data_IF_148666871618
#
_entry.id   IF_148666871618
#
_cell.length_a   1.000
_cell.length_b   1.000
_cell.length_c   1.000
_cell.angle_alpha   90.00
_cell.angle_beta   90.00
_cell.angle_gamma   90.00
#
_symmetry.space_group_name_H-M   'P 1'
#
loop_
_entity.id
_entity.type
_entity.pdbx_description
1 polymer ?
#
# COMPACT_ATOMS: atom_id res chain seq x y z
N UNK A 1 8.51 -8.22 29.33
CA UNK A 1 7.44 -9.34 30.78
C UNK A 1 6.19 -8.70 29.71
N UNK A 2 4.86 -10.26 29.76
CA UNK A 2 4.19 -9.87 28.90
C UNK A 2 3.50 -9.02 29.84
N UNK A 3 2.46 -8.02 28.81
CA UNK A 3 1.53 -7.06 29.26
C UNK A 3 0.32 -7.76 29.79
N UNK A 4 -0.58 -7.46 30.87
CA UNK A 4 -1.95 -8.21 31.60
C UNK A 4 -2.74 -8.12 29.89
N UNK A 5 -3.77 -8.51 29.83
CA UNK A 5 -4.74 -8.41 29.21
C UNK A 5 -5.85 -7.48 29.11
N UNK A 6 -6.54 -6.72 28.15
CA UNK A 6 -7.26 -5.46 28.54
C UNK A 6 -8.49 -5.71 30.10
N UNK A 7 -8.66 -7.35 29.28
CA UNK A 7 -10.31 -7.72 30.14
C UNK A 7 -9.42 -8.16 31.56
N UNK A 8 -8.49 -8.38 32.10
CA UNK A 8 -7.76 -9.04 32.84
C UNK A 8 -7.12 -7.41 33.66
N UNK A 9 -6.68 -6.69 33.43
CA UNK A 9 -7.11 -5.39 33.97
C UNK A 9 -8.33 -4.97 34.42
N UNK A 10 -9.36 -5.11 33.30
CA UNK A 10 -10.66 -4.46 34.24
C UNK A 10 -10.92 -5.34 35.14
N UNK A 11 -11.16 -6.70 35.23
CA UNK A 11 -11.13 -7.54 35.94
C UNK A 11 -10.02 -7.35 37.39
N UNK A 12 -8.98 -7.15 37.22
CA UNK A 12 -8.01 -6.86 38.41
C UNK A 12 -8.66 -5.64 39.09
N UNK A 13 -9.18 -4.45 38.49
CA UNK A 13 -9.57 -3.27 38.94
C UNK A 13 -10.97 -3.25 39.80
N UNK A 14 -11.55 -4.09 39.28
CA UNK A 14 -13.24 -4.85 39.75
C UNK A 14 -13.10 -5.05 41.28
N UNK A 15 -12.10 -5.98 41.16
CA UNK A 15 -11.47 -6.36 42.08
C UNK A 15 -10.91 -5.39 43.46
N UNK A 16 -10.10 -4.67 43.08
CA UNK A 16 -9.57 -3.27 43.81
C UNK A 16 -10.85 -2.57 43.95
N UNK A 17 -11.68 -2.26 43.49
CA UNK A 17 -12.72 -1.14 43.31
C UNK A 17 -13.81 -2.06 44.37
N UNK A 18 -14.39 -3.30 44.49
CA UNK A 18 -14.61 -4.35 45.52
C UNK A 18 -13.75 -4.40 47.02
N UNK A 19 -12.72 -3.54 47.19
CA UNK A 19 -11.96 -3.24 48.75
C UNK A 19 -11.04 -4.54 48.92
N UNK A 20 -10.67 -5.37 47.59
CA UNK A 20 -10.11 -6.99 48.12
C UNK A 20 -8.61 -5.95 47.91
N UNK A 21 -7.55 -6.40 48.75
CA UNK A 21 -6.04 -6.31 48.89
C UNK A 21 -5.09 -6.59 47.65
N UNK A 22 -4.06 -5.76 47.54
CA UNK A 22 -3.33 -6.15 46.20
C UNK A 22 -3.06 -7.65 46.64
N UNK A 23 -2.38 -8.02 47.43
CA UNK A 23 -2.10 -9.62 47.52
C UNK A 23 -3.17 -10.32 47.28
N UNK A 24 -4.41 -10.14 47.45
CA UNK A 24 -5.48 -11.41 47.25
C UNK A 24 -5.94 -11.46 45.55
N UNK A 25 -6.07 -10.14 45.38
CA UNK A 25 -6.24 -9.96 43.64
C UNK A 25 -4.55 -10.49 42.98
N UNK A 26 -3.59 -10.57 43.37
CA UNK A 26 -2.75 -11.23 42.80
C UNK A 26 -2.60 -12.39 42.56
N UNK A 27 -3.34 -13.26 43.58
CA UNK A 27 -2.94 -14.77 43.74
C UNK A 27 -4.36 -15.50 43.17
N UNK A 28 -5.32 -14.36 43.12
CA UNK A 28 -6.86 -14.69 42.54
C UNK A 28 -6.32 -15.12 40.99
N UNK A 29 -5.62 -13.79 40.60
CA UNK A 29 -5.44 -13.61 39.22
C UNK A 29 -3.77 -14.78 38.67
N UNK A 30 -3.34 -15.35 39.44
CA UNK A 30 -2.04 -15.49 39.12
C UNK A 30 -0.89 -14.91 38.66
N UNK A 31 -0.95 -13.54 39.20
CA UNK A 31 -0.11 -12.18 38.67
C UNK A 31 0.49 -12.03 39.48
N UNK A 32 1.85 -11.42 39.43
CA UNK A 32 2.66 -10.95 40.38
C UNK A 32 2.08 -9.49 40.68
N UNK A 33 1.91 -9.00 42.24
CA UNK A 33 2.06 -8.35 43.19
C UNK A 33 2.86 -7.25 42.64
N UNK A 34 3.48 -6.81 41.98
CA UNK A 34 3.80 -5.55 41.34
C UNK A 34 3.19 -5.04 40.40
N UNK A 35 2.48 -5.84 39.35
CA UNK A 35 1.92 -5.50 38.03
C UNK A 35 0.69 -5.15 38.71
N UNK A 36 0.06 -5.85 39.58
CA UNK A 36 -1.50 -5.05 40.26
C UNK A 36 -1.50 -3.71 40.86
N UNK A 37 0.06 -3.73 41.73
CA UNK A 37 0.34 -2.44 42.30
C UNK A 37 0.55 -1.12 40.79
N UNK A 38 1.19 -1.61 40.30
CA UNK A 38 1.21 -0.72 38.96
C UNK A 38 0.19 -0.01 38.29
N UNK A 39 -0.55 -1.43 38.31
CA UNK A 39 -1.87 -1.24 37.66
C UNK A 39 -2.80 -0.04 38.14
N UNK A 40 -2.89 -0.44 39.29
CA UNK A 40 -3.64 0.92 40.40
C UNK A 40 -2.87 2.39 40.51
N UNK A 41 -1.79 1.87 40.75
CA UNK A 41 -0.92 3.36 40.02
C UNK A 41 -1.09 4.30 39.14
N UNK A 42 -1.29 3.58 37.78
CA UNK A 42 -1.44 4.13 36.66
C UNK A 42 -2.95 4.34 36.82
N UNK A 43 -4.03 4.09 36.68
CA UNK A 43 -5.01 4.46 37.04
C UNK A 43 -5.24 5.82 38.09
N UNK A 44 -4.63 6.12 38.90
CA UNK A 44 -4.18 7.11 39.94
C UNK A 44 -4.07 8.17 39.13
N UNK A 45 -2.35 7.86 38.13
CA UNK A 45 -1.63 9.19 37.51
C UNK A 45 -2.36 9.39 36.45
N UNK A 46 -3.51 8.61 35.62
CA UNK A 46 -3.28 8.67 34.30
C UNK A 46 -5.10 8.59 33.98
N UNK A 47 -5.62 8.04 35.49
CA UNK A 47 -7.25 7.58 35.01
C UNK A 47 -7.49 6.83 33.91
N UNK A 48 -6.58 6.17 33.53
CA UNK A 48 -6.65 5.23 31.76
C UNK A 48 -5.91 3.82 32.68
N UNK A 49 -6.90 2.60 32.27
CA UNK A 49 -6.37 1.02 31.90
C UNK A 49 -5.62 0.91 30.72
N UNK A 50 -5.55 1.04 29.72
CA UNK A 50 -4.82 1.39 28.69
C UNK A 50 -3.38 1.15 28.21
N UNK A 51 -2.49 0.78 27.63
CA UNK A 51 -1.20 1.12 27.47
C UNK A 51 -0.96 2.25 27.64
N UNK A 52 0.17 2.43 27.87
CA UNK A 52 0.82 4.02 27.23
C UNK A 52 1.37 4.25 25.97
N UNK A 53 1.14 5.09 25.35
CA UNK A 53 1.39 4.92 23.51
C UNK A 53 2.99 5.36 23.87
N UNK A 54 3.88 4.38 23.53
CA UNK A 54 5.56 4.19 23.62
C UNK A 54 5.71 5.05 22.54
N UNK A 55 6.31 6.35 23.15
CA UNK A 55 7.37 7.41 21.67
C UNK A 55 8.19 7.16 21.11
N UNK A 56 8.21 5.73 21.03
CA UNK A 56 9.56 4.94 19.90
C UNK A 56 11.02 5.65 20.28
N UNK A 57 11.86 5.20 19.15
CA UNK A 57 13.25 5.76 18.96
C UNK A 57 13.18 6.96 18.67
N UNK A 58 13.76 8.15 18.78
CA UNK A 58 13.71 9.87 18.47
C UNK A 58 14.32 9.01 16.91
N UNK A 59 14.38 10.30 16.08
CA UNK A 59 14.71 10.07 14.84
C UNK A 59 15.78 10.96 14.73
N UNK A 60 17.01 10.59 14.11
CA UNK A 60 18.26 11.09 14.09
C UNK A 60 17.72 12.71 13.19
N UNK A 61 17.08 12.43 12.00
CA UNK A 61 17.02 14.02 11.65
C UNK A 61 15.44 14.63 12.29
N UNK A 62 16.06 16.27 12.09
CA UNK A 62 15.17 16.94 12.18
C UNK A 62 13.87 17.29 10.87
N UNK A 63 12.89 17.64 11.55
CA UNK A 63 11.75 18.32 10.70
C UNK A 63 12.38 19.50 10.04
N UNK A 64 13.02 20.64 10.04
CA UNK A 64 13.70 21.31 9.19
C UNK A 64 14.91 21.08 8.37
N UNK A 65 15.45 19.94 8.69
CA UNK A 65 16.83 19.00 8.06
C UNK A 65 15.88 18.03 7.00
N UNK A 66 14.67 17.94 7.20
CA UNK A 66 13.94 17.00 5.98
C UNK A 66 13.26 17.80 5.41
N UNK A 67 12.65 19.27 5.79
CA UNK A 67 12.25 19.81 4.36
C UNK A 67 13.37 20.34 4.04
N UNK A 68 14.50 21.16 4.28
CA UNK A 68 15.67 21.19 3.12
C UNK A 68 16.49 20.34 2.28
N UNK A 69 16.21 18.88 2.86
CA UNK A 69 16.81 17.48 1.83
C UNK A 69 15.29 17.17 0.65
N UNK A 70 13.90 17.73 0.93
CA UNK A 70 12.87 17.45 0.30
C UNK A 70 13.13 18.68 -1.06
N UNK A 71 13.37 19.81 -0.85
CA UNK A 71 13.47 21.08 -1.33
C UNK A 71 14.64 21.15 -2.27
N UNK A 72 15.97 20.12 -1.69
CA UNK A 72 17.56 20.16 -2.34
C UNK A 72 17.05 19.37 -3.20
N UNK A 73 16.13 17.62 -3.56
CA UNK A 73 16.26 16.88 -3.86
C UNK A 73 14.70 17.11 -5.61
N UNK A 74 14.13 18.61 -4.59
CA UNK A 74 12.99 18.90 -5.99
C UNK A 74 13.77 20.00 -6.63
N UNK A 75 14.95 21.15 -6.27
CA UNK A 75 15.27 21.50 -6.95
C UNK A 75 16.70 20.70 -8.06
N UNK A 76 16.99 19.98 -7.74
CA UNK A 76 17.71 19.03 -8.81
C UNK A 76 17.56 17.39 -8.38
N UNK A 77 17.15 17.02 -9.19
CA UNK A 77 16.26 15.40 -9.77
C UNK A 77 17.87 14.43 -9.81
N UNK A 78 19.41 15.28 -9.67
CA UNK A 78 19.92 14.50 -10.04
C UNK A 78 20.91 13.95 -8.78
N UNK A 79 20.49 14.88 -8.21
CA UNK A 79 21.07 14.82 -6.50
C UNK A 79 20.78 13.33 -6.19
N UNK A 80 22.11 12.66 -5.69
CA UNK A 80 22.12 11.23 -5.27
C UNK A 80 21.76 11.34 -3.43
N UNK A 81 21.15 10.61 -2.87
CA UNK A 81 21.08 10.34 -1.47
C UNK A 81 22.14 10.37 -0.96
N UNK A 82 23.36 9.70 -1.18
CA UNK A 82 24.46 9.80 -0.72
C UNK A 82 25.50 10.50 -0.42
N UNK A 83 25.30 11.39 -1.72
CA UNK A 83 25.66 12.84 -1.76
C UNK A 83 25.14 13.60 -0.56
N UNK A 84 23.53 13.81 -0.62
CA UNK A 84 23.04 14.40 0.16
C UNK A 84 23.15 14.19 1.84
N UNK A 85 23.85 12.80 2.40
CA UNK A 85 23.63 12.67 3.19
C UNK A 85 25.05 12.67 3.79
N UNK A 86 26.01 12.88 2.90
CA UNK A 86 27.64 13.37 3.43
C UNK A 86 27.02 14.68 3.35
N UNK A 87 26.48 15.51 3.06
CA UNK A 87 26.52 16.94 3.65
C UNK A 87 25.78 17.43 4.66
N UNK A 88 24.61 16.87 5.19
CA UNK A 88 23.39 16.84 6.10
C UNK A 88 23.99 15.83 7.45
N UNK A 89 23.81 16.73 8.67
CA UNK A 89 24.20 16.35 9.96
C UNK A 89 22.70 16.27 10.44
N UNK A 90 23.19 15.35 11.03
CA UNK A 90 21.67 15.08 12.27
C UNK A 90 21.29 15.65 13.31
N UNK A 91 20.33 15.52 14.43
CA UNK A 91 20.38 16.22 15.11
C UNK A 91 21.26 16.60 16.45
N UNK A 92 21.98 15.44 16.28
CA UNK A 92 23.36 15.67 17.46
C UNK A 92 24.71 15.60 16.31
N UNK A 93 24.92 16.25 15.56
CA UNK A 93 26.25 16.09 14.56
C UNK A 93 25.93 14.73 14.22
N UNK A 94 25.26 13.79 14.35
CA UNK A 94 25.40 12.39 13.55
C UNK A 94 25.82 12.15 12.46
N UNK A 95 26.61 11.36 11.77
CA UNK A 95 26.09 11.32 10.33
C UNK A 95 25.05 10.33 9.98
N UNK A 96 24.24 10.44 8.88
CA UNK A 96 23.28 10.29 8.15
C UNK A 96 23.04 9.26 7.16
N UNK A 97 22.97 8.32 7.08
CA UNK A 97 22.83 7.28 6.26
C UNK A 97 22.13 7.52 5.11
N UNK A 98 21.93 7.66 3.96
CA UNK A 98 21.99 7.46 2.66
C UNK A 98 20.53 7.08 2.71
N UNK A 99 20.24 5.33 2.91
CA UNK A 99 18.75 5.07 3.52
C UNK A 99 18.30 5.90 4.06
N UNK A 100 18.45 6.64 5.39
CA UNK A 100 17.38 7.03 6.28
C UNK A 100 17.24 8.51 4.92
N UNK A 101 18.13 9.64 4.46
CA UNK A 101 17.33 9.49 3.28
C UNK A 101 16.48 9.87 2.30
N UNK A 102 16.45 8.46 1.83
CA UNK A 102 15.74 7.87 1.02
C UNK A 102 14.31 7.43 1.61
N UNK A 103 14.27 7.20 2.85
CA UNK A 103 13.10 7.18 3.94
C UNK A 103 12.26 8.30 4.01
N UNK A 104 13.17 9.81 4.28
CA UNK A 104 12.35 10.99 4.01
C UNK A 104 11.85 11.18 3.25
N UNK A 105 12.57 11.06 1.52
CA UNK A 105 11.93 11.46 0.50
C UNK A 105 11.04 10.65 0.16
N UNK A 106 11.27 9.37 0.79
CA UNK A 106 9.36 8.27 0.54
C UNK A 106 8.35 8.96 1.49
N UNK A 107 8.93 9.45 2.88
CA UNK A 107 8.16 9.88 3.73
C UNK A 107 6.99 11.40 2.64
N UNK A 108 7.95 11.98 2.30
CA UNK A 108 7.49 13.30 1.49
C UNK A 108 6.68 12.78 -0.33
N UNK A 109 6.73 11.78 -0.83
CA UNK A 109 6.07 11.33 -1.71
C UNK A 109 7.41 10.86 -2.58
N UNK A 110 8.23 11.74 -2.74
CA UNK A 110 9.38 11.71 -3.45
C UNK A 110 10.08 10.13 -3.46
N UNK A 111 9.83 9.83 -5.00
CA UNK A 111 10.54 8.34 -5.16
C UNK A 111 11.58 8.64 -6.99
N UNK A 112 12.36 8.22 -6.63
CA UNK A 112 13.10 7.71 -7.71
C UNK A 112 12.13 6.91 -8.74
N UNK A 113 11.75 6.97 -9.47
CA UNK A 113 11.20 6.19 -10.93
C UNK A 113 12.27 6.32 -12.23
N UNK A 114 11.82 5.14 -13.12
CA UNK A 114 12.35 5.04 -14.20
C UNK A 114 11.57 5.95 -14.98
N UNK A 115 12.46 6.09 -16.35
CA UNK A 115 11.60 6.69 -17.21
C UNK A 115 10.93 6.16 -17.96
N UNK A 116 9.70 6.17 -18.44
CA UNK A 116 8.94 5.61 -19.30
C UNK A 116 10.02 5.11 -20.68
N UNK A 117 9.75 4.11 -21.07
CA UNK A 117 10.66 3.71 -22.30
C UNK A 117 9.21 2.94 -23.07
N UNK A 118 9.43 3.46 -24.47
CA UNK A 118 8.09 2.95 -24.90
C UNK A 118 8.78 3.60 -26.90
N UNK A 119 7.38 3.22 -27.53
CA UNK A 119 7.66 3.31 -28.84
C UNK A 119 7.60 5.32 -29.13
N UNK A 120 8.52 5.50 -29.87
CA UNK A 120 8.27 7.23 -29.82
C UNK A 120 7.19 7.35 -30.80
N UNK A 121 5.71 8.02 -29.94
CA UNK A 121 4.86 8.48 -30.62
C UNK A 121 4.98 9.48 -32.51
N UNK A 122 4.81 8.34 -33.07
CA UNK A 122 4.53 10.04 -34.42
C UNK A 122 3.53 10.32 -34.51
N UNK A 123 3.28 11.80 -35.45
CA UNK A 123 2.29 12.42 -35.07
C UNK A 123 1.14 11.90 -35.56
N UNK A 124 1.08 11.28 -36.69
CA UNK A 124 -0.30 10.58 -36.46
C UNK A 124 -0.78 9.62 -35.26
N UNK A 125 -0.16 9.35 -34.25
CA UNK A 125 -0.34 8.70 -33.06
C UNK A 125 -0.54 9.52 -32.10
N UNK A 126 -0.56 11.07 -31.97
CA UNK A 126 -1.04 11.64 -31.55
C UNK A 126 -2.23 12.87 -31.58
N UNK A 127 -2.52 12.66 -32.98
CA UNK A 127 -3.58 13.25 -33.11
C UNK A 127 -5.32 12.11 -33.29
N UNK A 128 -4.97 11.39 -33.20
CA UNK A 128 -6.05 10.11 -34.25
C UNK A 128 -6.37 9.13 -32.57
N UNK A 129 -5.63 9.58 -31.52
CA UNK A 129 -5.82 8.96 -30.53
C UNK A 129 -5.98 6.73 -30.55
N UNK A 130 -5.87 6.81 -31.66
CA UNK A 130 -6.20 5.49 -31.92
C UNK A 130 -5.40 4.05 -31.45
N UNK A 131 -5.78 3.37 -30.76
CA UNK A 131 -5.31 2.15 -29.95
C UNK A 131 -4.79 1.27 -31.45
N UNK A 132 -3.62 1.55 -30.92
CA UNK A 132 -2.34 0.25 -31.60
C UNK A 132 -3.32 -1.20 -31.61
N UNK A 133 -4.06 -1.74 -32.61
CA UNK A 133 -4.53 -2.81 -32.67
C UNK A 133 -3.14 -3.91 -32.74
N UNK A 134 -2.73 -3.66 -31.99
CA UNK A 134 -2.08 -5.39 -31.13
C UNK A 134 -2.79 -6.37 -31.71
N UNK A 135 -2.91 -6.81 -32.70
CA UNK A 135 -3.50 -8.29 -33.26
C UNK A 135 -2.75 -9.17 -32.17
N UNK A 136 -3.61 -9.33 -31.42
CA UNK A 136 -3.00 -10.45 -30.40
C UNK A 136 -3.23 -12.04 -31.87
N UNK A 137 -2.81 -12.36 -32.55
CA UNK A 137 -2.61 -13.17 -33.57
C UNK A 137 -2.23 -14.50 -32.49
N UNK A 138 -3.02 -15.32 -32.15
CA UNK A 138 -2.81 -16.46 -31.49
C UNK A 138 -1.82 -17.46 -32.14
N UNK A 139 -0.60 -17.57 -31.39
CA UNK A 139 0.38 -18.38 -32.39
C UNK A 139 -0.01 -19.84 -32.37
N UNK A 140 -0.67 -19.86 -32.64
CA UNK A 140 -0.92 -21.82 -33.29
C UNK A 140 -2.05 -21.56 -34.74
N UNK A 141 -1.82 -21.00 -35.73
CA UNK A 141 -2.78 -21.94 -36.81
C UNK A 141 -0.99 -22.19 -37.98
N UNK A 142 -0.55 -23.15 -37.86
CA UNK A 142 -0.20 -24.06 -38.97
C UNK A 142 -1.03 -24.23 -39.79
N UNK A 143 -1.83 -23.61 -40.89
CA UNK A 143 -2.61 -24.13 -41.57
C UNK A 143 -2.83 -23.06 -42.54
N UNK A 144 -2.49 -23.49 -44.20
CA UNK A 144 -2.47 -22.43 -45.47
C UNK A 144 -4.32 -22.18 -45.97
N UNK A 145 -4.45 -21.18 -44.71
CA UNK A 145 -6.17 -20.61 -45.34
C UNK A 145 -5.63 -19.69 -46.31
N UNK A 146 -7.17 -19.79 -46.80
CA UNK A 146 -7.04 -18.32 -48.46
C UNK A 146 -7.25 -17.51 -47.51
N UNK A 147 -7.06 -16.67 -48.75
CA UNK A 147 -7.57 -15.01 -48.57
C UNK A 147 -8.84 -14.90 -47.82
N UNK A 148 -10.01 -15.77 -48.66
CA UNK A 148 -11.24 -15.36 -48.05
C UNK A 148 -11.79 -15.81 -47.11
N UNK A 149 -11.25 -17.05 -46.65
CA UNK A 149 -11.72 -17.53 -45.12
C UNK A 149 -10.79 -16.32 -43.85
N UNK A 150 -9.89 -15.66 -43.69
CA UNK A 150 -9.10 -14.92 -42.96
C UNK A 150 -10.00 -13.57 -43.23
N UNK A 151 -10.61 -12.82 -44.21
CA UNK A 151 -11.94 -12.10 -44.70
C UNK A 151 -13.06 -12.21 -44.15
N UNK A 152 -13.52 -13.69 -44.34
CA UNK A 152 -15.33 -14.54 -43.68
C UNK A 152 -14.99 -13.77 -41.68
N UNK A 153 -13.36 -14.26 -41.26
CA UNK A 153 -13.47 -14.17 -40.00
C UNK A 153 -13.13 -13.25 -39.36
N UNK A 154 -12.94 -11.87 -40.10
CA UNK A 154 -12.69 -10.47 -40.10
C UNK A 154 -13.93 -9.76 -40.04
N UNK A 155 -15.10 -10.49 -41.34
CA UNK A 155 -16.18 -9.75 -41.14
C UNK A 155 -17.44 -9.79 -39.95
N UNK A 156 -17.54 -11.02 -39.10
CA UNK A 156 -18.01 -11.51 -38.30
C UNK A 156 -17.45 -10.64 -37.08
N UNK A 157 -16.41 -10.63 -37.08
CA UNK A 157 -16.28 -9.39 -35.69
C UNK A 157 -16.36 -8.21 -36.04
N UNK A 158 -16.58 -7.67 -37.19
CA UNK A 158 -17.54 -6.75 -37.49
C UNK A 158 -18.58 -6.22 -37.46
N UNK A 159 -19.07 -7.12 -37.63
CA UNK A 159 -20.65 -7.51 -37.54
C UNK A 159 -21.45 -7.23 -35.77
N UNK A 160 -20.44 -7.71 -35.12
CA UNK A 160 -20.94 -8.15 -33.65
C UNK A 160 -20.74 -6.56 -32.78
N UNK A 161 -19.80 -5.48 -33.52
CA UNK A 161 -19.15 -4.08 -33.13
C UNK A 161 -20.08 -3.50 -33.52
N UNK A 162 -21.57 -3.40 -34.60
CA UNK A 162 -21.87 -2.75 -35.36
C UNK A 162 -22.96 -2.27 -35.49
N UNK A 163 -23.79 -2.37 -34.17
CA UNK A 163 -25.04 -2.13 -33.49
C UNK A 163 -25.23 -1.46 -32.67
N UNK A 164 -25.17 0.02 -32.51
CA UNK A 164 -25.27 1.40 -31.79
C UNK A 164 -26.56 1.36 -31.67
N UNK A 165 -27.09 0.91 -30.51
CA UNK A 165 -28.91 1.28 -30.13
C UNK A 165 -29.01 0.04 -28.94
N UNK A 166 -29.20 0.33 -27.79
CA UNK A 166 -30.30 0.19 -26.52
C UNK A 166 -29.00 -0.87 -25.69
N UNK A 167 -28.65 -0.09 -24.72
CA UNK A 167 -27.72 -0.81 -23.45
C UNK A 167 -27.61 0.02 -22.45
N UNK A 168 -29.18 0.81 -22.20
CA UNK A 168 -29.46 0.56 -20.61
C UNK A 168 -30.60 -0.04 -20.63
N UNK A 169 -30.54 -1.11 -19.49
CA UNK A 169 -30.71 -2.27 -18.66
C UNK A 169 -30.62 -3.71 -19.17
N UNK A 170 -30.16 -4.59 -18.37
CA UNK A 170 -30.42 -5.96 -18.30
C UNK A 170 -29.17 -7.22 -17.94
N UNK A 171 -29.22 -8.10 -17.65
CA UNK A 171 -28.09 -8.47 -16.92
C UNK A 171 -27.90 -9.72 -17.30
N UNK A 172 -26.68 -10.32 -16.45
CA UNK A 172 -25.28 -11.51 -16.60
C UNK A 172 -25.68 -12.52 -17.33
N UNK A 173 -26.62 -12.93 -17.89
CA UNK A 173 -27.03 -14.72 -17.95
C UNK A 173 -27.02 -15.32 -19.28
N UNK A 174 -26.93 -14.97 -20.41
CA UNK A 174 -26.79 -15.26 -21.57
C UNK A 174 -25.23 -15.56 -22.29
N UNK A 175 -24.25 -15.56 -21.53
CA UNK A 175 -22.81 -15.68 -22.48
C UNK A 175 -22.64 -17.33 -22.51
N UNK A 176 -23.24 -18.22 -22.28
CA UNK A 176 -23.24 -19.46 -21.84
C UNK A 176 -23.75 -20.56 -22.66
N UNK A 177 -24.96 -19.80 -23.74
CA UNK A 177 -25.23 -20.49 -24.95
C UNK A 177 -24.84 -21.12 -26.20
N UNK A 178 -24.04 -19.74 -26.47
CA UNK A 178 -23.59 -19.41 -28.01
C UNK A 178 -21.88 -20.20 -28.10
N UNK A 179 -21.73 -21.13 -27.12
CA UNK A 179 -20.52 -21.85 -26.74
C UNK A 179 -20.41 -23.34 -27.30
N UNK A 180 -21.54 -23.60 -27.00
CA UNK A 180 -22.49 -25.34 -27.42
C UNK A 180 -23.01 -25.61 -28.73
N UNK A 181 -22.48 -24.50 -29.90
CA UNK A 181 -23.33 -25.15 -31.35
C UNK A 181 -21.87 -25.26 -32.14
N UNK A 182 -21.10 -25.05 -31.55
CA UNK A 182 -19.91 -25.31 -32.98
C UNK A 182 -19.09 -26.31 -32.55
N UNK A 183 -19.51 -27.37 -32.01
CA UNK A 183 -18.16 -28.70 -31.64
C UNK A 183 -19.31 -29.86 -32.10
N UNK A 184 -20.19 -30.31 -32.59
CA UNK A 184 -20.68 -31.11 -33.47
C UNK A 184 -20.77 -31.51 -34.98
#
# INVERSE_FOLDING_TARGET
MPSLSEVDRHRALGLLQAGLPIREVSLRMNVNRTTIFRLRQRLHETDTVSDRSCSGRPRCTTQRQDRNLVKNHMNDRFLSASASSRQTRGRNNQRISANTVRRRLSTSGLRALRPYIGPILTQRHRHHGEPVLFYWFPKRCQGSHSLREIYAIMDIAFYVSGSTAHRDSLPSEQYGAVYCALSS
#
